data_IF_017181852669
#
_entry.id   IF_017181852669
#
_cell.length_a   1.000
_cell.length_b   1.000
_cell.length_c   1.000
_cell.angle_alpha   90.00
_cell.angle_beta   90.00
_cell.angle_gamma   90.00
#
_symmetry.space_group_name_H-M   'P 1'
#
loop_
_entity.id
_entity.type
_entity.pdbx_description
1 polymer ?
#
# COMPACT_ATOMS: atom_id res chain seq x y z
N UNK A 1 18.58 15.94 -16.95
CA UNK A 1 19.92 17.26 -16.93
C UNK A 1 19.18 17.92 -15.97
N UNK A 2 20.66 18.14 -15.40
CA UNK A 2 20.24 19.08 -14.17
C UNK A 2 21.04 20.56 -14.54
N UNK A 3 20.70 21.59 -13.79
CA UNK A 3 20.86 23.32 -14.24
C UNK A 3 20.17 23.68 -13.09
N UNK A 4 21.27 24.87 -12.63
CA UNK A 4 21.29 26.35 -11.68
C UNK A 4 20.67 26.97 -12.32
N UNK A 5 19.34 27.78 -11.66
CA UNK A 5 18.50 28.73 -12.50
C UNK A 5 19.73 30.22 -11.60
N UNK A 6 19.50 30.49 -12.47
CA UNK A 6 20.64 32.25 -12.03
C UNK A 6 19.45 33.21 -11.19
N UNK A 7 19.97 34.21 -10.44
CA UNK A 7 19.05 35.47 -9.95
C UNK A 7 19.24 35.03 -8.52
N UNK A 8 18.40 36.47 -7.65
CA UNK A 8 19.01 36.80 -6.16
C UNK A 8 18.43 35.74 -5.48
N UNK A 9 17.74 34.28 -5.87
CA UNK A 9 17.39 32.58 -5.22
C UNK A 9 17.61 32.37 -6.44
N UNK A 10 18.93 31.40 -5.87
CA UNK A 10 19.82 30.63 -7.25
C UNK A 10 19.01 29.36 -6.96
N UNK A 11 18.37 28.24 -7.95
CA UNK A 11 18.13 27.05 -7.13
C UNK A 11 18.25 25.76 -8.59
N UNK A 12 18.73 24.88 -7.69
CA UNK A 12 18.93 23.46 -8.66
C UNK A 12 17.43 22.68 -9.02
N UNK A 13 17.44 22.42 -10.28
CA UNK A 13 16.72 22.24 -10.81
C UNK A 13 16.68 20.93 -11.96
N UNK A 14 16.11 19.94 -11.96
CA UNK A 14 16.24 19.08 -12.69
C UNK A 14 15.05 18.60 -13.71
N UNK A 15 15.87 18.31 -14.68
CA UNK A 15 14.59 18.35 -16.04
C UNK A 15 14.94 17.22 -17.12
N UNK A 16 13.90 16.64 -17.49
CA UNK A 16 14.08 15.85 -18.44
C UNK A 16 12.73 14.69 -18.51
N UNK A 17 12.20 14.03 -19.30
CA UNK A 17 11.71 12.54 -19.43
C UNK A 17 11.26 11.92 -18.39
N UNK A 18 12.65 11.73 -17.63
CA UNK A 18 12.71 10.55 -16.08
C UNK A 18 11.89 11.53 -14.94
N UNK A 19 11.92 13.22 -15.15
CA UNK A 19 10.99 13.89 -14.13
C UNK A 19 9.59 14.07 -14.74
N UNK A 20 9.67 13.99 -16.08
CA UNK A 20 7.99 13.71 -16.31
C UNK A 20 7.53 12.20 -15.61
N UNK A 21 8.13 11.43 -16.31
CA UNK A 21 7.82 10.05 -16.27
C UNK A 21 7.23 9.86 -14.12
N UNK A 22 8.11 10.56 -13.82
CA UNK A 22 8.18 10.35 -11.84
C UNK A 22 6.86 10.89 -11.75
N UNK A 23 6.63 12.13 -12.04
CA UNK A 23 5.58 13.17 -11.66
C UNK A 23 4.03 12.25 -12.25
N UNK A 24 4.42 11.70 -13.48
CA UNK A 24 2.71 10.87 -13.91
C UNK A 24 2.84 9.82 -13.07
N UNK A 25 4.26 8.75 -12.27
CA UNK A 25 3.54 7.60 -11.37
C UNK A 25 3.24 8.37 -10.53
N UNK A 26 3.27 9.56 -9.99
CA UNK A 26 2.73 9.67 -8.35
C UNK A 26 1.64 10.68 -8.93
N UNK A 27 1.14 11.08 -9.80
CA UNK A 27 -0.11 11.31 -10.34
C UNK A 27 -1.07 10.35 -10.49
N UNK A 28 -0.93 8.88 -10.99
CA UNK A 28 -1.85 7.91 -11.34
C UNK A 28 -1.72 7.16 -9.97
N UNK A 29 -1.10 7.42 -8.68
CA UNK A 29 -0.62 6.42 -7.56
C UNK A 29 -2.01 6.55 -6.70
N UNK A 30 -1.70 5.55 -5.71
CA UNK A 30 -2.94 5.03 -5.08
C UNK A 30 -1.86 5.48 -3.49
N UNK A 31 -2.58 6.39 -2.85
CA UNK A 31 -2.31 6.60 -1.15
C UNK A 31 -2.26 5.52 -0.21
N UNK A 32 -0.21 5.84 0.56
CA UNK A 32 0.23 4.41 0.52
C UNK A 32 0.90 3.54 -0.16
N UNK A 33 0.64 3.49 -1.29
CA UNK A 33 1.64 2.04 -2.40
C UNK A 33 2.70 2.82 -2.65
N UNK A 34 3.63 2.14 -3.11
CA UNK A 34 4.60 2.65 -3.97
C UNK A 34 4.92 2.21 -5.47
N UNK A 35 4.33 2.89 -6.61
CA UNK A 35 4.33 2.35 -8.02
C UNK A 35 5.55 2.65 -8.17
N UNK A 36 6.00 1.76 -9.32
CA UNK A 36 7.09 1.85 -10.24
C UNK A 36 7.00 1.59 -11.60
N UNK A 37 8.13 1.89 -12.85
CA UNK A 37 7.78 1.67 -14.22
C UNK A 37 8.14 -0.09 -14.58
N UNK A 38 8.13 -0.03 -15.39
CA UNK A 38 8.78 -1.35 -16.12
C UNK A 38 10.30 -1.64 -15.77
N UNK A 39 10.59 -0.80 -16.44
CA UNK A 39 11.95 -0.84 -16.40
C UNK A 39 12.67 -0.87 -15.26
N UNK A 40 11.96 -0.24 -13.25
CA UNK A 40 12.52 -0.11 -12.60
C UNK A 40 12.10 -1.54 -11.96
N UNK A 41 10.93 -2.24 -12.51
CA UNK A 41 10.39 -3.70 -12.04
C UNK A 41 11.29 -4.27 -12.74
N UNK A 42 12.16 -4.09 -14.13
CA UNK A 42 12.85 -5.33 -14.44
C UNK A 42 14.46 -5.44 -13.62
N UNK A 43 14.40 -4.33 -13.07
CA UNK A 43 15.85 -4.11 -12.00
C UNK A 43 16.05 -4.57 -11.00
N UNK A 44 14.61 -4.73 -10.63
CA UNK A 44 14.08 -5.26 -8.61
C UNK A 44 14.41 -6.78 -9.10
N UNK A 45 14.00 -7.26 -10.36
CA UNK A 45 13.78 -8.80 -10.75
C UNK A 45 14.59 -8.93 -10.92
N UNK A 46 16.20 -8.40 -11.78
CA UNK A 46 17.24 -9.13 -11.68
C UNK A 46 18.64 -9.07 -10.51
N UNK A 47 17.96 -7.96 -9.67
CA UNK A 47 18.29 -7.37 -8.39
C UNK A 47 17.87 -9.37 -7.15
N UNK A 48 17.15 -10.04 -7.60
CA UNK A 48 16.29 -10.86 -6.75
C UNK A 48 15.12 -10.24 -5.77
N UNK A 49 14.87 -9.59 -6.19
CA UNK A 49 13.62 -8.49 -5.89
C UNK A 49 12.41 -8.54 -6.25
N UNK A 50 12.18 -9.64 -7.33
CA UNK A 50 11.50 -9.43 -8.16
C UNK A 50 9.92 -10.32 -7.19
N UNK A 51 9.80 -10.75 -5.84
CA UNK A 51 8.88 -11.35 -4.91
C UNK A 51 7.91 -10.03 -4.38
N UNK A 52 8.78 -8.78 -4.54
CA UNK A 52 7.96 -8.08 -4.02
C UNK A 52 6.95 -6.97 -5.18
N UNK A 53 6.89 -7.20 -6.09
CA UNK A 53 6.39 -6.72 -7.15
C UNK A 53 4.88 -7.09 -7.61
N UNK A 54 4.01 -6.38 -7.94
CA UNK A 54 3.01 -6.77 -8.38
C UNK A 54 2.38 -6.21 -9.42
N UNK A 55 1.88 -6.54 -10.79
CA UNK A 55 1.63 -6.13 -11.51
C UNK A 55 0.32 -5.73 -11.59
N UNK A 56 0.18 -3.83 -12.04
CA UNK A 56 -0.97 -3.63 -11.70
C UNK A 56 -1.63 -3.86 -12.88
N UNK A 57 -3.38 -3.94 -12.28
CA UNK A 57 -4.05 -4.67 -13.78
C UNK A 57 -4.72 -3.77 -14.53
N UNK A 58 -3.77 -2.76 -14.74
CA UNK A 58 -4.27 -1.54 -15.64
C UNK A 58 -3.05 -0.72 -16.13
N UNK A 59 -2.92 -0.22 -17.60
CA UNK A 59 -2.11 0.13 -18.02
C UNK A 59 -1.88 1.59 -17.94
N UNK A 60 -1.25 2.29 -17.87
CA UNK A 60 -1.48 3.72 -17.64
C UNK A 60 -0.81 4.76 -18.81
N UNK A 61 -1.94 5.69 -18.68
CA UNK A 61 -1.59 6.81 -20.31
C UNK A 61 -0.48 7.87 -19.42
N UNK A 62 0.48 7.74 -20.39
CA UNK A 62 1.64 8.86 -20.24
C UNK A 62 1.58 9.21 -21.38
N UNK A 63 1.31 10.99 -21.28
CA UNK A 63 1.55 11.68 -22.35
C UNK A 63 3.16 11.79 -23.08
N UNK A 64 2.99 11.56 -23.94
CA UNK A 64 4.63 11.47 -24.85
C UNK A 64 4.82 9.90 -24.72
N UNK A 65 4.54 9.04 -24.37
CA UNK A 65 4.50 7.62 -24.41
C UNK A 65 3.72 6.33 -24.22
N UNK A 66 2.68 6.89 -24.40
CA UNK A 66 1.48 6.62 -24.70
C UNK A 66 0.98 4.92 -23.52
N UNK A 67 0.63 4.01 -23.77
CA UNK A 67 0.42 3.32 -22.33
C UNK A 67 1.70 2.48 -21.78
N UNK A 68 1.61 2.68 -20.47
CA UNK A 68 2.93 2.04 -19.76
C UNK A 68 2.18 0.84 -18.60
N UNK A 69 3.00 -0.43 -18.54
CA UNK A 69 2.43 -0.82 -17.43
C UNK A 69 3.17 -0.61 -16.15
N UNK A 70 2.49 -0.75 -15.40
CA UNK A 70 3.48 -0.32 -13.93
C UNK A 70 2.91 -1.28 -13.11
N UNK A 71 3.67 -1.21 -11.81
CA UNK A 71 3.85 -1.99 -11.08
C UNK A 71 3.59 -1.87 -9.36
N UNK A 72 2.86 -1.86 -8.46
CA UNK A 72 3.54 -2.31 -7.20
C UNK A 72 4.79 -2.51 -6.69
N UNK A 73 4.94 -1.71 -5.78
CA UNK A 73 6.24 -2.55 -4.58
C UNK A 73 5.85 -2.39 -3.37
N UNK A 74 5.65 -3.56 -2.98
CA UNK A 74 5.57 -3.97 -1.63
C UNK A 74 6.85 -4.62 -0.78
N UNK A 75 7.21 -3.54 -0.06
CA UNK A 75 8.25 -3.84 0.85
C UNK A 75 8.01 -5.19 1.66
N UNK A 76 8.67 -5.68 2.13
CA UNK A 76 8.80 -6.92 2.92
C UNK A 76 8.04 -6.28 4.33
N UNK A 77 7.20 -6.57 4.89
CA UNK A 77 6.66 -6.57 6.38
C UNK A 77 7.69 -6.69 7.06
N UNK A 78 8.34 -5.69 7.93
CA UNK A 78 9.47 -5.93 8.66
C UNK A 78 8.62 -7.41 9.69
N UNK A 79 9.27 -8.10 9.58
CA UNK A 79 8.76 -9.29 10.72
C UNK A 79 8.81 -8.45 11.96
N UNK A 80 7.74 -8.30 12.55
CA UNK A 80 7.30 -7.84 13.92
C UNK A 80 7.56 -8.32 14.76
N UNK A 81 9.64 -8.58 14.90
CA UNK A 81 10.09 -9.61 15.81
C UNK A 81 10.05 -9.24 17.47
N UNK A 82 9.14 -8.04 17.49
CA UNK A 82 9.60 -7.85 18.87
C UNK A 82 8.11 -6.74 19.99
N UNK A 83 7.24 -7.86 19.64
CA UNK A 83 5.94 -8.08 20.78
C UNK A 83 5.90 -9.29 21.31
N UNK A 84 6.89 -10.23 21.63
CA UNK A 84 6.33 -11.33 23.02
C UNK A 84 7.02 -11.24 24.22
N UNK A 85 7.21 -9.40 24.27
CA UNK A 85 7.89 -9.54 25.75
C UNK A 85 6.84 -8.74 26.91
N UNK A 86 5.35 -8.65 26.78
CA UNK A 86 4.44 -7.99 27.63
C UNK A 86 3.24 -9.01 27.52
N UNK A 87 3.85 -10.22 27.83
CA UNK A 87 2.64 -10.97 29.07
C UNK A 87 2.84 -10.70 30.35
N UNK A 88 3.14 -10.59 31.26
CA UNK A 88 3.43 -10.71 32.58
C UNK A 88 2.37 -9.52 33.15
N UNK A 89 0.92 -9.04 33.52
CA UNK A 89 0.35 -8.51 34.01
C UNK A 89 -0.90 -8.11 34.64
N UNK A 90 -2.19 -8.73 34.04
CA UNK A 90 -3.25 -8.90 33.84
C UNK A 90 -4.21 -10.02 34.24
N UNK A 91 -3.64 -10.43 35.02
CA UNK A 91 -4.94 -11.52 35.86
C UNK A 91 -5.61 -10.68 36.71
N UNK A 92 -7.14 -10.88 36.21
CA UNK A 92 -8.44 -10.75 37.05
C UNK A 92 -9.19 -12.27 36.55
N UNK A 93 -9.00 -12.75 37.97
CA UNK A 93 -9.96 -14.23 38.23
C UNK A 93 -11.39 -13.62 38.57
N UNK A 94 -12.23 -14.11 38.01
CA UNK A 94 -13.91 -14.73 38.41
C UNK A 94 -14.84 -15.19 37.69
N UNK A 95 -14.73 -16.35 37.74
CA UNK A 95 -16.10 -17.35 37.75
C UNK A 95 -17.64 -16.74 36.88
N UNK A 96 -17.52 -17.75 36.00
CA UNK A 96 -18.85 -18.86 35.91
C UNK A 96 -20.30 -18.52 36.35
N UNK A 97 -21.36 -18.33 35.15
CA UNK A 97 -22.45 -19.27 35.49
C UNK A 97 -23.43 -18.89 34.11
N UNK A 98 -23.29 -20.18 33.59
CA UNK A 98 -24.60 -20.86 33.62
C UNK A 98 -25.73 -20.29 33.12
N UNK A 99 -26.01 -21.22 31.75
CA UNK A 99 -27.46 -22.16 31.24
C UNK A 99 -28.73 -21.02 31.78
N UNK A 100 -29.39 -21.28 30.21
CA UNK A 100 -30.69 -20.41 30.35
C UNK A 100 -30.87 -19.33 29.68
N UNK A 101 -31.23 -18.88 28.36
CA UNK A 101 -32.85 -19.69 27.46
C UNK A 101 -32.73 -19.85 26.40
N UNK A 102 -33.37 -21.03 26.06
CA UNK A 102 -33.34 -21.95 24.94
C UNK A 102 -35.43 -22.35 25.19
N UNK A 103 -36.06 -21.72 25.45
CA UNK A 103 -37.71 -21.69 25.04
C UNK A 103 -38.31 -20.74 25.99
N UNK A 104 -38.96 -19.47 25.42
CA UNK A 104 -40.35 -19.60 25.54
C UNK A 104 -40.93 -18.68 23.73
N UNK A 105 -41.89 -19.19 23.47
CA UNK A 105 -42.87 -18.77 22.36
C UNK A 105 -42.62 -18.58 20.83
N UNK A 106 -42.62 -19.47 20.17
CA UNK A 106 -43.49 -19.61 19.03
C UNK A 106 -44.94 -19.35 19.16
N UNK A 107 -45.62 -18.37 19.55
CA UNK A 107 -47.36 -18.54 19.05
C UNK A 107 -47.12 -16.24 18.63
N UNK A 108 -48.12 -16.22 17.30
CA UNK A 108 -49.13 -15.22 17.15
C UNK A 108 -48.06 -13.83 16.68
N UNK A 109 -47.86 -13.93 15.50
CA UNK A 109 -49.01 -12.54 14.27
C UNK A 109 -49.26 -13.59 13.74
N UNK A 110 -50.88 -13.94 13.78
CA UNK A 110 -51.98 -13.94 12.29
C UNK A 110 -52.35 -12.63 12.45
N UNK A 111 -53.57 -12.18 11.84
CA UNK A 111 -54.26 -10.77 11.62
C UNK A 111 -53.00 -9.35 11.52
N UNK A 112 -53.42 -8.58 10.18
CA UNK A 112 -54.41 -8.39 9.25
C UNK A 112 -53.96 -8.02 8.19
#
# INVERSE_FOLDING_TARGET
TAGVLRGAKARFQLFGDTMNTASRMESTSIKNMIQVTAETATILTESGKGHTLIAREGLIKAKGKGLMQTYWLRPKARMESRTSRIQSGYNVEAHASRQEEEHIHSRAQHDE
#
